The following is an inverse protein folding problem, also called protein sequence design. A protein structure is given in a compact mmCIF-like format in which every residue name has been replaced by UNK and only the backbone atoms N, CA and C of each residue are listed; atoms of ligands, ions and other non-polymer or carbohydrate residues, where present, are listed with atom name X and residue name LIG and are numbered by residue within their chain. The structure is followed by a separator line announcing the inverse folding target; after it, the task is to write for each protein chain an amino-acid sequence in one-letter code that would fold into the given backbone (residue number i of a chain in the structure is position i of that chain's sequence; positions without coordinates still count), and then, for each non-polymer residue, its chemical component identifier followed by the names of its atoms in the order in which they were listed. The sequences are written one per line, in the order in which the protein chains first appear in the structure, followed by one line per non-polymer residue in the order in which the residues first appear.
data_IF_192775422141
#
_entry.id   IF_192775422141
#
_cell.length_a   1.000
_cell.length_b   1.000
_cell.length_c   1.000
_cell.angle_alpha   90.00
_cell.angle_beta   90.00
_cell.angle_gamma   90.00
#
_symmetry.space_group_name_H-M   'P 1'
#
loop_
_entity.id
_entity.type
_entity.pdbx_description
1 polymer ?
#
# COMPACT_ATOMS: atom_id res chain seq x y z
N UNK A 1 4.93 -22.21 -21.47
CA UNK A 1 4.49 -23.37 -20.13
C UNK A 1 4.49 -22.09 -19.37
N UNK A 2 3.76 -22.00 -18.32
CA UNK A 2 3.62 -21.35 -17.14
C UNK A 2 4.23 -21.79 -15.97
N UNK A 3 5.17 -21.69 -15.59
CA UNK A 3 5.82 -22.55 -14.50
C UNK A 3 5.11 -22.08 -13.42
N UNK A 4 4.31 -22.50 -12.89
CA UNK A 4 3.14 -22.19 -11.63
C UNK A 4 4.71 -22.13 -10.43
N UNK A 5 4.83 -20.59 -10.20
CA UNK A 5 5.71 -20.59 -8.95
C UNK A 5 5.13 -20.54 -7.86
N UNK A 6 5.73 -21.71 -7.06
CA UNK A 6 5.78 -22.33 -5.86
C UNK A 6 5.74 -21.34 -4.65
N UNK A 7 4.17 -21.41 -4.34
CA UNK A 7 3.63 -20.05 -3.13
C UNK A 7 4.69 -20.66 -2.07
N UNK A 8 5.57 -19.47 -1.87
CA UNK A 8 5.80 -19.66 -0.43
C UNK A 8 5.26 -19.23 0.83
N UNK A 9 5.05 -20.22 1.85
CA UNK A 9 3.73 -20.08 2.65
C UNK A 9 4.53 -20.39 4.00
N UNK A 10 3.98 -19.51 5.13
CA UNK A 10 4.74 -19.35 6.13
C UNK A 10 3.24 -19.39 6.87
N UNK A 11 3.50 -19.70 8.50
CA UNK A 11 2.67 -19.37 9.56
C UNK A 11 2.92 -18.64 10.33
N UNK A 12 1.86 -18.04 10.95
CA UNK A 12 1.80 -17.22 12.15
C UNK A 12 2.10 -17.22 13.27
N UNK A 13 2.95 -17.36 13.83
CA UNK A 13 3.66 -17.48 14.83
C UNK A 13 2.96 -16.88 16.03
N UNK A 14 2.96 -15.26 15.98
CA UNK A 14 2.54 -14.25 17.01
C UNK A 14 2.14 -13.46 16.24
N UNK A 15 0.85 -12.40 17.11
CA UNK A 15 -0.32 -11.20 16.90
C UNK A 15 0.55 -10.29 18.00
N UNK A 16 0.48 -9.33 17.71
CA UNK A 16 0.95 -8.50 18.70
C UNK A 16 -0.10 -6.59 17.88
N UNK A 17 -1.34 -6.23 18.41
CA UNK A 17 -1.77 -5.73 18.58
C UNK A 17 -1.88 -5.91 16.22
N UNK A 18 -1.49 -4.29 15.48
CA UNK A 18 -1.20 -4.27 14.36
C UNK A 18 -0.07 -4.85 13.59
N UNK A 19 1.06 -5.71 14.40
CA UNK A 19 2.46 -6.40 13.86
C UNK A 19 1.23 -7.93 14.00
N UNK A 20 2.08 -9.12 13.03
CA UNK A 20 2.62 -10.27 13.61
C UNK A 20 3.71 -10.60 12.82
N UNK A 21 4.41 -11.84 13.73
CA UNK A 21 5.15 -12.42 12.99
C UNK A 21 5.07 -13.85 12.33
N UNK A 22 5.49 -14.54 11.56
CA UNK A 22 5.43 -15.14 10.47
C UNK A 22 6.80 -16.14 10.49
N UNK A 23 6.52 -17.39 10.15
CA UNK A 23 7.83 -18.34 10.36
C UNK A 23 7.90 -18.85 9.03
N UNK A 24 9.04 -18.67 8.18
CA UNK A 24 8.86 -19.56 7.01
C UNK A 24 9.69 -20.16 6.82
N UNK A 25 10.25 -21.64 6.19
CA UNK A 25 10.43 -22.81 5.58
C UNK A 25 12.33 -21.93 5.49
N UNK A 26 13.14 -22.41 6.03
CA UNK A 26 14.82 -22.51 5.92
C UNK A 26 15.04 -21.97 4.54
N UNK A 27 15.44 -21.16 4.16
CA UNK A 27 16.02 -20.60 2.87
C UNK A 27 14.87 -20.19 1.83
N UNK A 28 13.80 -19.67 2.58
CA UNK A 28 12.30 -19.19 1.64
C UNK A 28 11.97 -17.63 2.50
N UNK A 29 12.77 -17.28 3.50
CA UNK A 29 12.44 -16.06 4.23
C UNK A 29 12.01 -14.65 3.06
N UNK A 30 11.14 -14.32 2.73
CA UNK A 30 10.54 -13.01 2.74
C UNK A 30 11.84 -11.66 2.57
N UNK A 31 11.92 -10.83 1.36
CA UNK A 31 12.72 -10.09 1.29
C UNK A 31 11.43 -8.99 2.26
N UNK A 32 12.51 -7.55 2.31
CA UNK A 32 11.66 -6.52 3.41
C UNK A 32 11.53 -5.51 2.08
N UNK A 33 10.18 -5.67 2.51
CA UNK A 33 8.62 -4.50 2.22
C UNK A 33 8.12 -5.63 1.29
N UNK A 34 8.45 -6.90 1.25
CA UNK A 34 7.21 -7.77 0.67
C UNK A 34 5.81 -7.83 1.04
N UNK A 35 4.61 -7.85 0.08
CA UNK A 35 3.90 -7.78 0.56
C UNK A 35 3.54 -9.59 0.50
N UNK A 36 2.60 -9.85 1.57
CA UNK A 36 1.85 -11.22 2.09
C UNK A 36 0.68 -11.21 2.47
N UNK A 37 -0.13 -12.34 1.96
CA UNK A 37 -1.44 -12.24 2.21
C UNK A 37 -2.02 -13.08 2.83
N UNK A 38 -2.99 -13.02 3.94
CA UNK A 38 -3.81 -14.15 4.81
C UNK A 38 -4.88 -14.10 4.21
N UNK A 39 -5.43 -15.18 3.73
CA UNK A 39 -7.34 -15.35 3.02
C UNK A 39 -7.30 -16.84 4.41
N UNK A 40 -8.13 -16.68 4.76
CA UNK A 40 -8.41 -17.97 6.11
C UNK A 40 -10.33 -17.55 6.14
N UNK A 41 -10.63 -18.90 6.14
CA UNK A 41 -12.36 -19.11 6.73
C UNK A 41 -12.27 -19.82 7.94
N UNK A 42 -12.60 -19.21 8.85
CA UNK A 42 -12.55 -19.98 10.52
C UNK A 42 -14.20 -19.84 11.12
N UNK A 43 -14.46 -20.72 11.51
CA UNK A 43 -16.04 -20.52 12.33
C UNK A 43 -16.63 -19.57 11.85
N UNK A 44 -16.79 -19.07 10.61
CA UNK A 44 -17.83 -18.11 9.65
C UNK A 44 -17.25 -16.56 10.17
N UNK A 45 -16.32 -16.79 10.35
CA UNK A 45 -15.33 -15.43 10.30
C UNK A 45 -14.30 -15.75 8.70
N UNK A 46 -14.54 -14.57 7.74
CA UNK A 46 -13.91 -14.94 6.52
C UNK A 46 -12.62 -13.47 7.14
N UNK A 47 -11.41 -14.43 6.82
CA UNK A 47 -9.91 -13.13 7.48
C UNK A 47 -9.39 -13.12 5.41
N UNK A 48 -9.44 -11.84 5.29
CA UNK A 48 -8.34 -11.27 4.18
C UNK A 48 -7.73 -9.95 4.48
N UNK A 49 -6.29 -10.56 4.58
CA UNK A 49 -5.36 -8.94 5.67
C UNK A 49 -4.29 -9.29 4.68
N UNK A 50 -4.25 -8.08 3.85
CA UNK A 50 -2.94 -7.50 3.47
C UNK A 50 -1.74 -7.28 4.56
N UNK A 51 -0.17 -7.96 4.37
CA UNK A 51 0.63 -7.29 5.10
C UNK A 51 1.45 -6.90 4.05
N UNK A 52 2.59 -6.34 5.06
CA UNK A 52 3.92 -5.95 4.51
C UNK A 52 5.12 -6.51 5.41
N UNK A 53 6.50 -7.22 5.22
CA UNK A 53 7.33 -7.48 5.89
C UNK A 53 8.15 -6.16 6.21
N UNK A 54 8.38 -6.08 7.32
CA UNK A 54 9.17 -4.87 7.98
C UNK A 54 10.52 -5.33 8.33
N UNK A 55 11.03 -6.36 9.07
CA UNK A 55 11.73 -6.79 10.06
C UNK A 55 11.89 -8.19 10.00
N UNK A 56 12.94 -8.67 9.37
CA UNK A 56 13.73 -9.99 10.04
C UNK A 56 14.48 -10.03 11.24
N UNK A 57 13.41 -11.08 11.90
CA UNK A 57 13.99 -11.52 13.47
C UNK A 57 15.22 -12.85 13.74
N UNK A 58 15.00 -13.49 12.33
CA UNK A 58 16.07 -14.46 12.78
C UNK A 58 15.56 -15.60 12.97
N UNK A 59 16.24 -17.01 12.47
CA UNK A 59 15.74 -17.92 12.51
C UNK A 59 14.20 -18.46 11.70
N UNK A 60 14.44 -18.08 10.50
CA UNK A 60 13.09 -18.00 9.54
C UNK A 60 12.21 -16.88 9.74
N UNK A 61 12.09 -16.14 10.84
CA UNK A 61 10.96 -15.86 11.30
C UNK A 61 11.26 -13.86 10.76
N UNK A 62 9.97 -13.42 10.48
CA UNK A 62 10.02 -11.99 9.45
C UNK A 62 8.63 -11.31 10.75
N UNK A 63 8.86 -10.42 10.48
CA UNK A 63 7.63 -9.15 11.44
C UNK A 63 7.16 -8.42 10.34
N UNK A 64 5.64 -8.45 10.72
CA UNK A 64 4.44 -8.18 9.65
C UNK A 64 4.02 -6.90 10.29
N UNK A 65 3.74 -5.57 9.60
CA UNK A 65 2.58 -4.78 9.47
C UNK A 65 1.48 -5.25 8.87
N UNK A 66 0.50 -5.54 9.81
CA UNK A 66 -0.88 -5.44 9.40
C UNK A 66 -1.04 -4.34 8.47
N UNK A 67 -1.92 -4.19 7.07
CA UNK A 67 -2.66 -3.41 6.43
C UNK A 67 -3.93 -3.10 7.01
N UNK A 68 -4.46 -3.72 7.80
CA UNK A 68 -5.80 -3.71 7.73
C UNK A 68 -6.39 -4.17 9.09
N UNK A 69 -7.43 -4.64 9.84
CA UNK A 69 -7.33 -5.24 11.53
C UNK A 69 -7.04 -6.57 11.59
N UNK A 70 -6.61 -7.01 12.64
CA UNK A 70 -5.82 -8.04 12.98
C UNK A 70 -6.65 -8.81 13.70
N UNK A 71 -8.15 -8.49 13.88
CA UNK A 71 -9.03 -9.60 14.59
C UNK A 71 -9.52 -10.49 13.42
N UNK A 72 -9.47 -11.47 14.77
CA UNK A 72 -9.81 -12.98 14.24
C UNK A 72 -8.67 -13.46 13.70
N UNK A 73 -7.32 -12.74 13.34
CA UNK A 73 -5.83 -13.37 13.29
C UNK A 73 -5.57 -14.69 14.49
N UNK A 74 -5.30 -15.48 13.94
CA UNK A 74 -4.90 -16.37 15.57
C UNK A 74 -3.02 -16.75 14.53
N UNK A 75 -2.71 -17.66 15.59
CA UNK A 75 -1.69 -18.46 15.35
C UNK A 75 -1.55 -19.53 14.45
N UNK A 76 -0.95 -20.17 13.50
CA UNK A 76 -1.10 -21.28 12.51
C UNK A 76 -1.53 -21.22 11.43
N UNK A 77 -2.40 -19.90 10.96
CA UNK A 77 -2.71 -19.38 9.71
C UNK A 77 -1.72 -19.50 9.22
N UNK A 78 -2.56 -19.52 7.55
CA UNK A 78 -0.70 -19.67 6.69
C UNK A 78 -0.66 -18.29 6.10
N UNK A 79 0.29 -17.84 5.85
CA UNK A 79 0.62 -16.51 5.66
C UNK A 79 1.38 -16.54 3.54
N UNK A 80 0.90 -15.89 3.07
CA UNK A 80 1.11 -16.12 2.07
C UNK A 80 2.52 -15.05 1.27
N UNK A 81 3.70 -15.68 0.93
CA UNK A 81 4.79 -14.30 0.41
C UNK A 81 3.78 -13.95 -0.60
N UNK A 82 3.92 -13.00 -1.15
CA UNK A 82 3.53 -12.41 -2.83
C UNK A 82 4.41 -12.25 -3.86
N UNK A 83 6.11 -12.56 -3.16
CA UNK A 83 7.16 -12.29 -3.90
C UNK A 83 7.69 -10.88 -4.54
N UNK A 84 6.79 -9.86 -3.74
CA UNK A 84 7.00 -8.68 -4.47
C UNK A 84 6.53 -7.39 -3.41
N UNK A 85 6.75 -6.14 -3.43
CA UNK A 85 6.02 -5.21 -2.37
C UNK A 85 5.03 -4.73 -2.64
N UNK A 86 4.11 -4.26 -2.02
CA UNK A 86 2.32 -3.43 -2.23
C UNK A 86 2.96 -3.15 -3.60
N UNK A 87 1.79 -3.28 -4.56
CA UNK A 87 1.75 -2.65 -5.82
C UNK A 87 0.54 -1.88 -6.38
N UNK A 88 0.57 -0.90 -6.41
CA UNK A 88 -1.10 -0.27 -7.12
C UNK A 88 -1.02 -0.08 -8.56
N UNK A 89 -1.90 0.02 -9.34
CA UNK A 89 -2.38 0.36 -10.47
C UNK A 89 -2.09 1.78 -10.61
N UNK A 90 -1.59 1.72 -11.83
CA UNK A 90 -1.45 3.42 -12.22
C UNK A 90 -1.73 3.82 -13.74
N UNK A 91 -1.65 4.99 -14.16
CA UNK A 91 -2.25 5.47 -15.60
C UNK A 91 -3.55 5.63 -15.83
N UNK A 92 -3.83 6.10 -17.30
CA UNK A 92 -4.99 7.07 -17.46
C UNK A 92 -6.69 6.00 -16.94
N UNK A 93 -6.37 4.87 -16.95
CA UNK A 93 -7.50 3.93 -16.61
C UNK A 93 -7.74 3.88 -14.81
N UNK A 94 -7.01 4.71 -14.32
CA UNK A 94 -7.32 5.22 -12.67
C UNK A 94 -7.85 5.92 -12.56
N UNK A 95 -8.39 7.21 -13.43
CA UNK A 95 -8.90 8.36 -12.99
C UNK A 95 -10.14 8.09 -12.85
N UNK A 96 -10.55 8.48 -11.55
CA UNK A 96 -11.61 8.51 -11.13
C UNK A 96 -12.33 7.67 -10.85
N UNK A 97 -11.48 6.30 -10.19
CA UNK A 97 -11.65 5.24 -9.47
C UNK A 97 -11.71 5.44 -8.11
N UNK A 98 -12.49 4.48 -7.40
CA UNK A 98 -11.56 4.33 -6.11
C UNK A 98 -10.84 3.22 -5.55
N UNK A 99 -9.98 2.95 -5.00
CA UNK A 99 -9.11 1.85 -4.92
C UNK A 99 -9.23 0.96 -3.33
N UNK A 100 -8.73 0.02 -3.04
CA UNK A 100 -8.70 -0.42 -1.85
C UNK A 100 -6.99 -0.20 -1.76
N UNK A 101 -6.39 -0.69 -0.44
CA UNK A 101 -5.19 -0.89 -0.95
C UNK A 101 -4.24 -1.85 -1.22
N UNK A 102 -4.89 -2.65 -1.54
CA UNK A 102 -4.35 -4.00 -2.55
C UNK A 102 -4.33 -2.80 -3.96
N UNK A 103 -5.01 -2.40 -4.30
CA UNK A 103 -5.25 -1.83 -5.37
C UNK A 103 -6.57 -2.43 -6.78
N UNK A 104 -7.44 -2.71 -5.31
CA UNK A 104 -8.63 -3.85 -6.27
C UNK A 104 -9.54 -2.40 -6.18
N UNK A 105 -10.48 -2.33 -7.37
CA UNK A 105 -11.59 -1.20 -7.10
C UNK A 105 -12.48 -1.56 -5.83
N UNK A 106 -13.51 -0.40 -5.29
CA UNK A 106 -13.69 -0.66 -4.55
C UNK A 106 -15.46 0.45 -4.88
N UNK A 107 -15.56 0.84 -6.21
CA UNK A 107 -16.10 2.13 -6.49
C UNK A 107 -17.37 1.23 -7.35
N UNK A 108 -17.28 -0.27 -7.28
CA UNK A 108 -18.62 -0.94 -8.04
C UNK A 108 -18.92 -1.15 -9.74
N UNK A 109 -17.51 0.22 -10.17
CA UNK A 109 -17.59 -0.28 -11.22
C UNK A 109 -16.84 -0.94 -12.24
N UNK A 110 -16.71 -2.40 -11.34
CA UNK A 110 -16.43 -3.40 -12.12
C UNK A 110 -14.64 -3.24 -12.10
N UNK A 111 -13.98 -4.19 -13.06
CA UNK A 111 -12.50 -4.38 -12.89
C UNK A 111 -11.92 -3.16 -13.80
N UNK A 112 -10.44 -2.66 -13.39
CA UNK A 112 -9.97 -2.38 -13.88
C UNK A 112 -8.71 -2.36 -14.46
N UNK A 113 -8.79 -2.33 -15.87
CA UNK A 113 -7.67 -2.94 -17.14
C UNK A 113 -6.38 -1.95 -17.08
N UNK A 114 -5.53 -1.99 -15.77
CA UNK A 114 -4.38 -1.26 -15.99
C UNK A 114 -3.28 -1.55 -16.40
N UNK A 115 -2.69 -0.94 -17.30
CA UNK A 115 -1.45 -1.26 -18.04
C UNK A 115 -0.26 -1.60 -17.15
N UNK A 116 0.00 -1.11 -16.41
CA UNK A 116 1.32 -1.13 -15.34
C UNK A 116 0.63 -0.68 -13.65
N UNK A 117 1.84 -1.37 -13.16
CA UNK A 117 2.03 -1.23 -11.34
C UNK A 117 2.99 -1.24 -11.21
N UNK A 118 2.86 -0.06 -10.16
CA UNK A 118 3.74 0.59 -8.97
C UNK A 118 4.04 0.40 -7.98
N UNK A 119 5.25 -0.41 -7.33
CA UNK A 119 5.39 -0.36 -6.12
C UNK A 119 5.33 1.06 -4.94
N UNK A 120 4.52 0.81 -3.84
CA UNK A 120 4.29 1.50 -2.67
C UNK A 120 5.62 2.63 -2.31
N UNK A 121 6.74 1.42 -2.34
CA UNK A 121 7.56 2.23 -1.71
C UNK A 121 8.82 2.36 -3.63
N UNK A 122 8.76 3.79 -3.49
CA UNK A 122 9.04 4.09 -4.42
C UNK A 122 10.23 5.36 -4.32
N UNK A 123 11.41 5.12 -5.25
CA UNK A 123 12.23 6.20 -5.15
C UNK A 123 11.62 8.04 -6.16
N UNK A 124 11.69 8.92 -5.32
CA UNK A 124 10.94 10.29 -6.45
C UNK A 124 12.04 10.08 -7.37
N UNK A 125 11.08 11.12 -8.55
CA UNK A 125 11.78 10.78 -9.62
C UNK A 125 13.19 12.00 -9.40
N UNK A 126 14.40 11.79 -9.85
CA UNK A 126 15.55 12.75 -9.65
C UNK A 126 15.24 14.02 -10.54
N UNK A 127 16.00 14.83 -9.89
CA UNK A 127 16.03 16.01 -9.91
C UNK A 127 16.00 16.77 -11.08
N UNK A 128 16.85 15.87 -11.99
CA UNK A 128 16.94 16.24 -13.35
C UNK A 128 15.62 16.49 -14.53
N UNK A 129 14.72 15.87 -13.73
CA UNK A 129 13.45 14.90 -14.72
C UNK A 129 12.22 16.08 -13.80
N UNK A 130 12.59 17.24 -12.94
CA UNK A 130 11.59 18.00 -12.42
C UNK A 130 11.91 19.31 -13.38
N UNK A 131 10.78 19.72 -13.49
CA UNK A 131 10.33 21.18 -14.36
C UNK A 131 10.78 22.15 -13.36
N UNK A 132 12.27 23.17 -13.74
CA UNK A 132 12.51 24.49 -12.87
C UNK A 132 11.25 25.49 -13.19
N UNK A 133 10.43 25.41 -14.40
CA UNK A 133 9.87 26.72 -14.40
C UNK A 133 8.83 26.53 -13.35
N UNK A 134 8.56 27.66 -12.48
CA UNK A 134 7.18 28.49 -11.41
C UNK A 134 6.32 28.36 -12.18
N UNK A 135 5.08 28.23 -12.52
CA UNK A 135 3.85 28.43 -12.60
C UNK A 135 2.82 28.24 -11.79
N UNK A 136 1.61 29.19 -12.06
CA UNK A 136 1.16 29.86 -11.38
C UNK A 136 -0.37 28.58 -11.41
N UNK A 137 -0.51 27.92 -10.82
CA UNK A 137 -2.08 27.52 -10.26
C UNK A 137 -2.75 28.21 -10.00
N UNK A 138 -4.04 28.61 -10.90
CA UNK A 138 -5.32 29.62 -11.23
C UNK A 138 -6.16 29.14 -10.58
N UNK A 139 -6.73 29.25 -9.17
CA UNK A 139 -7.66 28.80 -8.70
C UNK A 139 -9.31 29.29 -9.03
N UNK A 140 -8.90 30.69 -9.68
CA UNK A 140 -10.30 31.65 -9.99
C UNK A 140 -10.69 32.14 -9.01
N UNK A 141 -10.10 32.38 -7.94
CA UNK A 141 -9.95 32.66 -6.63
C UNK A 141 -9.64 34.14 -6.71
N UNK A 142 -10.03 35.14 -7.16
CA UNK A 142 -9.46 36.54 -6.93
C UNK A 142 -8.36 36.80 -5.97
N UNK A 143 -8.98 36.77 -4.80
CA UNK A 143 -7.83 36.93 -3.03
C UNK A 143 -6.86 36.03 -3.51
N UNK A 144 -6.80 34.73 -3.71
CA UNK A 144 -5.83 33.78 -3.55
C UNK A 144 -4.50 34.05 -5.02
N UNK A 145 -5.90 34.53 -6.16
CA UNK A 145 -4.55 34.39 -7.60
C UNK A 145 -3.89 35.52 -7.21
N UNK A 146 -4.51 36.28 -6.56
CA UNK A 146 -3.73 37.83 -6.64
C UNK A 146 -3.06 37.93 -5.78
N UNK A 147 -3.03 37.72 -3.90
CA UNK A 147 -2.59 37.79 -3.14
C UNK A 147 -1.44 37.01 -2.67
N UNK A 148 -2.28 35.44 -2.89
CA UNK A 148 -1.33 34.27 -2.25
C UNK A 148 -1.28 32.90 -3.12
N UNK A 149 -0.97 33.70 -4.26
CA UNK A 149 -0.79 32.10 -5.75
C UNK A 149 -0.19 31.21 -4.92
N UNK A 150 -0.57 29.96 -5.49
CA UNK A 150 -0.29 28.86 -5.57
C UNK A 150 0.32 28.70 -6.66
N UNK A 151 2.22 27.69 -6.53
CA UNK A 151 3.01 27.62 -7.64
C UNK A 151 2.58 25.48 -7.90
N UNK A 152 1.99 25.68 -9.37
CA UNK A 152 1.86 24.13 -10.18
C UNK A 152 2.89 23.50 -8.93
N UNK A 153 2.89 22.19 -8.67
CA UNK A 153 3.69 21.20 -8.04
C UNK A 153 4.08 21.70 -6.79
N UNK A 154 3.22 23.04 -6.27
CA UNK A 154 4.11 23.55 -4.58
C UNK A 154 3.50 22.47 -3.77
N UNK A 155 4.01 22.82 -2.72
CA UNK A 155 3.50 22.38 -1.30
C UNK A 155 2.95 23.42 -0.33
N UNK A 156 1.62 23.69 -0.42
CA UNK A 156 0.94 24.92 0.55
C UNK A 156 0.37 24.49 1.69
N UNK A 157 0.99 24.91 2.94
CA UNK A 157 -0.02 24.92 4.06
C UNK A 157 -1.25 25.58 4.25
N UNK A 158 -2.29 25.08 4.78
CA UNK A 158 -3.10 25.56 4.62
C UNK A 158 -3.66 26.05 6.43
N UNK A 159 -3.40 26.64 7.67
CA UNK A 159 -3.84 26.90 9.11
C UNK A 159 -4.86 27.64 8.83
N UNK A 160 -5.82 26.91 10.28
CA UNK A 160 -6.93 27.75 11.26
C UNK A 160 -7.51 27.12 12.11
N UNK A 161 -7.93 27.53 12.81
CA UNK A 161 -8.94 26.95 14.14
C UNK A 161 -10.01 26.38 14.06
N UNK A 162 -10.42 25.40 14.79
CA UNK A 162 -11.03 24.35 14.76
C UNK A 162 -12.52 25.08 14.19
N UNK A 163 -13.56 24.58 12.92
CA UNK A 163 -14.73 25.23 12.65
C UNK A 163 -14.38 26.14 11.78
N UNK A 164 -13.46 27.10 11.12
CA UNK A 164 -13.00 27.68 10.17
C UNK A 164 -12.88 27.48 8.86
N UNK A 165 -13.24 26.37 8.50
CA UNK A 165 -14.06 25.61 6.94
C UNK A 165 -12.65 25.45 6.55
N UNK A 166 -11.94 24.61 7.03
CA UNK A 166 -10.54 23.74 6.32
C UNK A 166 -10.88 22.79 5.28
#
# INVERSE_FOLDING_TARGET
MSTATAKNIGQITQVIGSTFDVEYPEGHMPAIYNAVKIDSEQKGITISLWGEVQQHLGGGRVRCVALGSTDGLIRGLDCIDTGKPVTVPVGKATLGRVFNLGGEPIDNRGPVAADDFWPIHRDPPAVTDLSTKTEVFETGIKVIDLLTPFVRGGKAGLFGGAGLGK
#
